data_IF_679717691941
#
_entry.id   IF_679717691941
#
_cell.length_a   1.000
_cell.length_b   1.000
_cell.length_c   1.000
_cell.angle_alpha   90.00
_cell.angle_beta   90.00
_cell.angle_gamma   90.00
#
_symmetry.space_group_name_H-M   'P 1'
#
loop_
_entity.id
_entity.type
_entity.pdbx_description
1 polymer ?
#
# COMPACT_ATOMS: atom_id res chain seq x y z
N UNK A 1 2.98 55.23 67.24
CA UNK A 1 1.85 54.18 67.63
C UNK A 1 2.00 54.20 65.74
N UNK A 2 2.17 53.77 64.42
CA UNK A 2 1.77 53.68 63.72
C UNK A 2 3.02 53.22 62.56
N UNK A 3 2.81 51.95 62.40
CA UNK A 3 4.00 50.85 61.52
C UNK A 3 3.70 51.17 60.15
N UNK A 4 4.53 52.04 59.61
CA UNK A 4 4.16 51.97 58.12
C UNK A 4 4.13 51.43 57.23
N UNK A 5 3.66 50.07 56.53
CA UNK A 5 4.18 48.94 55.72
C UNK A 5 4.41 49.73 54.49
N UNK A 6 5.82 49.42 54.36
CA UNK A 6 6.25 49.73 52.77
C UNK A 6 6.27 48.33 51.93
N UNK A 7 4.85 48.38 51.13
CA UNK A 7 4.66 47.22 50.31
C UNK A 7 5.61 47.29 49.26
N UNK A 8 6.65 46.49 49.00
CA UNK A 8 7.80 46.27 47.61
C UNK A 8 6.86 46.55 46.27
N UNK A 9 7.51 47.24 45.50
CA UNK A 9 6.79 47.11 43.91
C UNK A 9 7.11 45.52 43.49
N UNK A 10 8.88 45.11 43.30
CA UNK A 10 9.19 43.84 43.40
C UNK A 10 8.19 42.49 43.38
N UNK A 11 6.74 42.69 43.98
CA UNK A 11 6.09 41.48 43.96
C UNK A 11 4.82 41.46 43.09
N UNK A 12 4.98 42.84 42.38
CA UNK A 12 3.65 43.24 40.94
C UNK A 12 4.03 42.65 39.65
N UNK A 13 5.32 42.72 39.29
CA UNK A 13 5.84 42.44 38.13
C UNK A 13 6.11 41.10 37.88
N UNK A 14 6.42 40.49 38.85
CA UNK A 14 6.96 38.80 39.13
C UNK A 14 5.56 37.80 38.97
N UNK A 15 4.38 38.93 39.33
CA UNK A 15 3.13 37.80 39.46
C UNK A 15 2.39 38.12 37.87
N UNK A 16 2.81 39.63 36.98
CA UNK A 16 2.55 39.65 35.74
C UNK A 16 2.92 38.33 34.69
N UNK A 17 4.74 38.48 34.94
CA UNK A 17 5.05 37.11 34.16
C UNK A 17 4.72 35.85 34.46
N UNK A 18 4.45 35.41 35.57
CA UNK A 18 3.97 34.40 35.74
C UNK A 18 2.82 33.91 35.01
N UNK A 19 1.82 34.92 34.74
CA UNK A 19 0.23 34.81 34.45
C UNK A 19 0.26 34.67 32.84
N UNK A 20 1.33 35.18 32.41
CA UNK A 20 1.70 35.16 30.76
C UNK A 20 2.29 33.81 30.01
N UNK A 21 3.37 33.13 31.37
CA UNK A 21 3.11 32.54 30.52
C UNK A 21 3.01 30.89 30.98
N UNK A 22 1.55 30.98 32.28
CA UNK A 22 1.23 29.78 32.12
C UNK A 22 -0.33 29.89 31.07
N UNK A 23 -0.07 31.13 30.79
CA UNK A 23 -1.37 31.25 29.44
C UNK A 23 -0.56 30.67 28.14
N UNK A 24 0.03 30.74 28.20
CA UNK A 24 0.80 30.55 26.98
C UNK A 24 1.34 29.04 26.59
N UNK A 25 1.79 28.10 28.24
CA UNK A 25 1.57 26.79 27.88
C UNK A 25 0.33 26.01 27.63
N UNK A 26 -0.83 27.21 27.97
CA UNK A 26 -2.48 26.43 28.26
C UNK A 26 -2.50 26.05 26.75
N UNK A 27 -2.47 27.66 26.08
CA UNK A 27 -2.67 27.68 24.62
C UNK A 27 -2.16 26.96 23.84
N UNK A 28 -1.23 26.12 24.22
CA UNK A 28 -0.64 25.33 22.86
C UNK A 28 -0.69 23.98 22.78
N UNK A 29 -1.68 23.36 24.40
CA UNK A 29 -1.87 21.54 24.47
C UNK A 29 -3.18 22.00 23.54
N UNK A 30 -3.80 22.66 23.15
CA UNK A 30 -5.21 22.29 23.03
C UNK A 30 -5.39 22.70 21.54
N UNK A 31 -4.03 22.30 19.99
CA UNK A 31 -4.38 22.30 19.23
C UNK A 31 -4.56 20.44 19.26
N UNK A 32 -6.00 20.70 18.33
CA UNK A 32 -6.47 19.07 17.56
C UNK A 32 -5.08 18.11 17.61
N UNK A 33 -4.18 17.67 17.65
CA UNK A 33 -3.42 16.92 16.80
C UNK A 33 -4.22 16.46 15.55
N UNK A 34 -3.94 17.16 14.63
CA UNK A 34 -4.98 16.71 13.11
C UNK A 34 -4.39 15.00 13.07
N UNK A 35 -4.90 14.07 13.76
CA UNK A 35 -4.76 12.95 13.11
C UNK A 35 -5.05 12.87 11.71
N UNK A 36 -3.85 13.12 10.77
CA UNK A 36 -3.98 12.63 9.14
C UNK A 36 -4.87 11.64 9.08
N UNK A 37 -6.25 11.62 8.85
CA UNK A 37 -6.95 10.48 8.69
C UNK A 37 -6.15 9.25 7.57
N UNK A 38 -6.02 8.22 7.93
CA UNK A 38 -5.18 7.17 7.20
C UNK A 38 -5.89 6.99 5.99
N UNK A 39 -4.80 6.79 4.96
CA UNK A 39 -5.49 6.56 4.02
C UNK A 39 -6.33 5.41 3.44
N UNK A 40 -7.16 5.52 2.65
CA UNK A 40 -8.62 5.00 2.63
C UNK A 40 -7.96 4.16 1.71
N UNK A 41 -8.72 2.50 1.48
CA UNK A 41 -8.73 1.20 0.66
C UNK A 41 -8.85 1.73 -0.58
N UNK A 42 -7.90 1.14 -1.44
CA UNK A 42 -8.08 1.73 -3.11
C UNK A 42 -9.47 1.29 -3.68
N UNK A 43 -10.39 -0.22 -3.14
CA UNK A 43 -11.56 -0.29 -3.71
C UNK A 43 -12.45 0.16 -2.96
N UNK A 44 -12.32 1.32 -1.89
CA UNK A 44 -13.74 2.20 -1.60
C UNK A 44 -13.34 4.05 -1.79
N UNK A 45 -12.22 4.41 -2.53
CA UNK A 45 -12.12 5.36 -3.17
C UNK A 45 -12.05 6.01 -4.90
N UNK A 46 -11.40 4.74 -5.41
CA UNK A 46 -11.52 4.83 -6.45
C UNK A 46 -10.60 5.74 -7.02
N UNK A 47 -9.61 6.26 -6.24
CA UNK A 47 -8.41 7.44 -6.75
C UNK A 47 -7.65 7.54 -5.95
N UNK A 48 -6.37 7.87 -5.94
CA UNK A 48 -5.13 8.44 -5.57
C UNK A 48 -4.81 9.18 -4.66
N UNK A 49 -4.02 9.37 -3.67
CA UNK A 49 -3.61 8.27 -3.46
C UNK A 49 -4.26 7.45 -2.40
N UNK A 50 -3.87 6.02 -2.69
CA UNK A 50 -4.90 5.05 -1.84
C UNK A 50 -4.00 3.87 -1.23
N UNK A 51 -4.38 2.91 -0.55
CA UNK A 51 -3.99 1.52 -0.17
C UNK A 51 -4.89 0.25 -0.45
N UNK A 52 -3.73 -0.55 -0.82
CA UNK A 52 -4.02 -2.00 -1.07
C UNK A 52 -2.77 -2.70 -0.36
N UNK A 53 -3.83 -3.98 0.10
CA UNK A 53 -2.19 -5.12 0.64
C UNK A 53 -1.83 -5.64 -0.64
N UNK A 54 -0.69 -6.14 -0.56
CA UNK A 54 0.02 -7.08 -1.43
C UNK A 54 1.02 -7.63 -0.38
N UNK A 55 1.32 -8.98 -1.71
CA UNK A 55 2.25 -10.21 -1.06
C UNK A 55 3.89 -9.66 -1.18
N UNK A 56 4.49 -9.91 -0.43
CA UNK A 56 6.11 -9.88 -0.97
C UNK A 56 6.69 -11.17 -0.07
N UNK A 57 7.28 -12.31 -1.04
CA UNK A 57 7.67 -13.44 0.04
C UNK A 57 7.14 -14.08 1.03
N UNK A 58 5.70 -14.00 0.01
CA UNK A 58 4.57 -14.83 1.58
C UNK A 58 3.75 -14.18 2.81
N UNK A 59 4.68 -12.74 2.57
CA UNK A 59 3.87 -11.97 3.57
C UNK A 59 3.50 -10.72 2.98
N UNK A 60 2.14 -10.70 3.67
CA UNK A 60 1.51 -9.05 2.99
C UNK A 60 1.99 -7.55 3.93
N UNK A 61 2.01 -6.53 3.27
CA UNK A 61 2.59 -5.09 3.39
C UNK A 61 1.37 -4.30 3.20
N UNK A 62 1.65 -3.26 3.32
CA UNK A 62 0.71 -2.02 2.69
C UNK A 62 1.29 -1.55 1.77
N UNK A 63 0.40 -1.71 0.69
CA UNK A 63 1.35 -0.64 -0.78
C UNK A 63 0.56 0.57 -0.83
N UNK A 64 1.12 1.54 -1.13
CA UNK A 64 0.12 3.00 -1.28
C UNK A 64 0.35 3.27 -2.39
N UNK A 65 -0.14 3.26 -3.06
CA UNK A 65 -0.54 3.68 -5.04
C UNK A 65 -0.98 5.21 -4.70
N UNK A 66 0.31 5.80 -5.68
CA UNK A 66 0.62 7.30 -5.87
C UNK A 66 -0.10 7.89 -7.25
N UNK A 67 0.41 7.11 -8.14
CA UNK A 67 0.07 7.76 -9.41
C UNK A 67 -0.26 6.28 -10.43
N UNK A 68 -1.52 6.23 -11.10
CA UNK A 68 -2.00 4.68 -11.76
C UNK A 68 -1.41 5.20 -12.98
N UNK A 69 -1.38 6.79 -13.73
CA UNK A 69 -1.17 7.12 -14.87
C UNK A 69 0.08 7.56 -15.28
N UNK A 70 0.90 7.61 -14.79
CA UNK A 70 2.44 8.52 -14.74
C UNK A 70 2.83 8.42 -16.39
N UNK A 71 3.57 9.33 -16.43
CA UNK A 71 4.15 9.97 -17.89
C UNK A 71 4.63 8.11 -18.15
N UNK A 72 4.76 7.85 -19.54
CA UNK A 72 5.89 7.15 -20.27
C UNK A 72 7.70 7.42 -19.94
N UNK A 73 8.02 6.38 -19.88
CA UNK A 73 9.61 6.80 -19.19
C UNK A 73 10.40 5.37 -20.15
N UNK A 74 11.46 5.44 -20.23
CA UNK A 74 12.39 4.21 -20.43
C UNK A 74 13.12 3.97 -18.96
N UNK A 75 13.08 3.94 -17.66
CA UNK A 75 13.18 3.78 -16.53
C UNK A 75 12.73 2.45 -16.13
N UNK A 76 13.72 1.30 -15.93
CA UNK A 76 13.04 0.31 -15.03
C UNK A 76 11.95 -0.15 -14.35
N UNK A 77 11.00 -0.89 -14.19
CA UNK A 77 10.13 -1.12 -13.80
C UNK A 77 10.47 -2.35 -12.74
N UNK A 78 9.44 -2.57 -11.70
CA UNK A 78 8.94 -3.61 -10.73
C UNK A 78 7.89 -4.32 -11.34
N UNK A 79 8.49 -5.51 -11.54
CA UNK A 79 7.28 -6.51 -11.69
C UNK A 79 5.83 -6.57 -10.46
N UNK A 80 4.81 -6.43 -10.77
CA UNK A 80 3.25 -6.64 -10.56
C UNK A 80 2.37 -7.11 -10.70
N UNK A 81 2.06 -8.20 -10.08
CA UNK A 81 1.07 -9.45 -10.40
C UNK A 81 -0.53 -9.41 -10.11
N UNK A 82 -1.32 -9.59 -10.51
CA UNK A 82 -2.21 -9.67 -10.35
C UNK A 82 -2.95 -10.80 -10.28
N UNK A 83 -3.29 -12.02 -9.42
CA UNK A 83 -3.36 -13.41 -9.37
C UNK A 83 -4.77 -13.26 -8.02
N UNK A 84 -5.15 -15.00 -8.12
CA UNK A 84 -6.34 -15.44 -7.50
C UNK A 84 -6.57 -14.61 -6.08
N UNK A 85 -7.34 -14.64 -5.21
CA UNK A 85 -7.32 -14.25 -3.79
C UNK A 85 -6.23 -15.45 -3.34
N UNK A 86 -5.71 -15.24 -2.42
CA UNK A 86 -5.14 -16.23 -1.27
C UNK A 86 -4.99 -16.79 -0.05
N UNK A 87 -6.13 -15.84 0.03
CA UNK A 87 -6.79 -15.59 1.44
C UNK A 87 -8.19 -15.33 1.48
N UNK A 88 -9.49 -15.65 2.52
CA UNK A 88 -10.85 -15.50 2.18
C UNK A 88 -11.22 -14.28 2.09
N UNK A 89 -10.08 -13.33 2.29
CA UNK A 89 -9.79 -11.93 2.37
C UNK A 89 -9.26 -11.24 0.71
N UNK A 90 -9.51 -10.85 -0.06
CA UNK A 90 -9.12 -10.19 -1.20
C UNK A 90 -8.44 -9.32 -1.06
N UNK A 91 -7.57 -8.79 -1.43
CA UNK A 91 -6.62 -7.41 -1.74
C UNK A 91 -7.33 -6.74 -2.39
N UNK A 92 -7.86 -6.64 -3.65
CA UNK A 92 -8.84 -5.54 -4.40
C UNK A 92 -10.27 -6.66 -4.05
N UNK A 93 -10.71 -5.31 -3.60
CA UNK A 93 -12.17 -5.67 -2.74
C UNK A 93 -13.38 -4.68 -3.18
N UNK A 94 -14.52 -4.37 -2.91
CA UNK A 94 -14.80 -3.01 -3.26
C UNK A 94 -15.63 -2.61 -4.19
N UNK A 95 -16.64 -1.54 -4.16
CA UNK A 95 -16.99 -0.91 -5.69
C UNK A 95 -16.62 -0.26 -6.76
N UNK A 96 -15.28 0.10 -6.14
CA UNK A 96 -14.97 0.90 -7.26
C UNK A 96 -13.21 -0.56 -7.50
N UNK A 97 -13.72 -1.60 -6.81
CA UNK A 97 -11.93 -2.29 -7.44
C UNK A 97 -13.14 -3.31 -8.71
N UNK A 98 -12.45 -3.50 -9.33
CA UNK A 98 -13.55 -4.29 -10.81
C UNK A 98 -13.04 -5.71 -10.63
N UNK A 99 -12.85 -6.45 -10.26
CA UNK A 99 -12.80 -7.82 -9.59
C UNK A 99 -12.17 -8.00 -8.53
N UNK A 100 -12.42 -9.07 -7.69
CA UNK A 100 -11.67 -9.67 -6.30
C UNK A 100 -10.21 -10.35 -7.07
N UNK A 101 -9.21 -9.93 -6.51
CA UNK A 101 -8.19 -10.36 -6.83
C UNK A 101 -6.92 -10.22 -5.71
N UNK A 102 -5.59 -10.42 -5.42
CA UNK A 102 -4.52 -10.52 -5.39
C UNK A 102 -3.86 -9.86 -5.50
N UNK A 103 -2.35 -9.55 -5.24
CA UNK A 103 -1.26 -8.71 -5.88
C UNK A 103 -0.20 -9.44 -5.22
N UNK A 104 1.18 -9.75 -6.19
CA UNK A 104 2.41 -10.54 -5.75
C UNK A 104 3.44 -9.22 -5.96
N UNK A 105 4.49 -8.79 -5.50
CA UNK A 105 5.41 -7.90 -6.39
C UNK A 105 6.61 -8.01 -5.25
N UNK A 106 7.91 -8.10 -5.93
CA UNK A 106 9.13 -7.78 -5.56
C UNK A 106 9.66 -6.88 -4.16
N UNK A 107 10.28 -6.43 -3.50
CA UNK A 107 10.74 -5.56 -2.42
C UNK A 107 11.99 -4.84 -3.38
N UNK A 108 11.21 -4.08 -3.96
CA UNK A 108 12.63 -2.86 -4.67
C UNK A 108 13.75 -2.64 -3.36
N UNK A 109 14.80 -2.96 -3.89
CA UNK A 109 15.99 -2.49 -3.15
C UNK A 109 16.05 -0.77 -2.69
N UNK A 110 16.10 -0.55 -1.80
CA UNK A 110 16.55 0.74 -1.29
C UNK A 110 17.66 1.62 -2.53
N UNK A 111 18.71 0.42 -2.99
CA UNK A 111 20.26 0.93 -3.96
C UNK A 111 19.65 1.07 -5.30
N UNK A 112 18.57 0.21 -5.68
CA UNK A 112 18.06 0.40 -7.35
C UNK A 112 17.22 1.72 -7.10
N UNK A 113 16.68 2.03 -5.91
CA UNK A 113 15.67 3.15 -6.71
C UNK A 113 16.42 4.73 -5.66
N UNK A 114 17.83 4.72 -5.62
CA UNK A 114 18.54 5.58 -5.08
C UNK A 114 17.87 6.72 -3.97
N UNK A 115 17.91 5.79 -3.32
CA UNK A 115 16.89 6.07 -2.06
C UNK A 115 15.43 6.74 -1.88
N UNK A 116 14.88 6.87 -3.28
CA UNK A 116 13.46 7.36 -3.75
C UNK A 116 12.38 5.80 -3.08
N UNK A 117 11.51 6.05 -2.05
CA UNK A 117 10.68 5.00 -2.00
C UNK A 117 9.45 4.77 -2.74
N UNK A 118 9.23 5.41 -3.72
CA UNK A 118 8.03 5.46 -4.79
C UNK A 118 8.67 4.90 -5.56
N UNK A 119 8.43 3.61 -6.09
CA UNK A 119 8.86 2.85 -7.35
C UNK A 119 7.96 2.61 -8.55
N UNK A 120 8.57 2.49 -9.35
CA UNK A 120 7.26 2.49 -10.73
C UNK A 120 6.98 0.80 -11.08
N UNK A 121 6.07 0.66 -11.25
CA UNK A 121 5.56 -0.76 -11.39
C UNK A 121 4.96 -1.01 -12.62
N UNK A 122 4.93 -1.98 -13.42
CA UNK A 122 4.29 -2.80 -14.51
C UNK A 122 3.31 -3.66 -14.27
N UNK A 123 2.36 -3.50 -14.70
CA UNK A 123 1.29 -4.83 -14.18
C UNK A 123 0.68 -6.35 -15.35
N UNK A 124 0.70 -7.06 -14.59
CA UNK A 124 0.91 -8.50 -15.29
C UNK A 124 -0.67 -8.97 -14.40
N UNK A 125 -1.57 -9.85 -15.50
CA UNK A 125 -2.51 -10.63 -15.36
C UNK A 125 -1.96 -12.01 -15.13
N UNK A 126 -2.34 -12.68 -13.70
CA UNK A 126 -1.51 -14.35 -14.35
C UNK A 126 -2.43 -15.19 -14.26
N UNK A 127 -2.26 -15.97 -15.06
CA UNK A 127 -3.17 -17.09 -15.53
C UNK A 127 -2.62 -18.09 -15.36
N UNK A 128 -3.53 -19.65 -15.33
CA UNK A 128 -3.30 -21.11 -15.40
C UNK A 128 -2.69 -21.61 -17.38
N UNK A 129 -1.84 -21.84 -17.48
CA UNK A 129 -1.75 -21.98 -19.18
C UNK A 129 -2.68 -23.03 -19.39
N UNK A 130 -3.20 -23.56 -20.82
CA UNK A 130 -3.44 -24.50 -20.69
C UNK A 130 -2.42 -26.28 -20.44
N UNK A 131 -1.43 -26.10 -20.12
CA UNK A 131 -0.46 -27.54 -20.08
C UNK A 131 -0.83 -27.11 -18.13
N UNK A 132 -0.76 -26.05 -17.45
CA UNK A 132 -0.88 -26.35 -16.22
C UNK A 132 -2.24 -26.76 -15.80
N UNK A 133 -3.75 -26.04 -16.66
CA UNK A 133 -4.42 -26.88 -16.13
C UNK A 133 -4.54 -28.26 -16.48
N UNK A 134 -4.31 -28.74 -17.60
CA UNK A 134 -4.51 -30.04 -18.24
C UNK A 134 -3.30 -31.30 -17.18
N UNK A 135 -2.49 -30.73 -16.92
CA UNK A 135 -1.58 -31.22 -15.98
C UNK A 135 -2.11 -31.80 -14.16
N UNK A 136 -2.93 -30.85 -13.85
CA UNK A 136 -3.43 -30.42 -12.66
C UNK A 136 -2.71 -29.65 -11.62
N UNK A 137 -1.43 -29.26 -12.16
CA UNK A 137 -0.33 -28.21 -11.44
C UNK A 137 -0.87 -27.20 -11.44
N UNK A 138 -1.96 -26.63 -12.58
CA UNK A 138 -2.41 -25.27 -11.90
C UNK A 138 -3.73 -25.05 -11.83
N UNK A 139 -4.23 -24.72 -10.43
CA UNK A 139 -5.49 -24.06 -10.10
C UNK A 139 -5.95 -22.83 -10.11
N UNK A 140 -6.59 -22.38 -11.17
CA UNK A 140 -7.46 -21.08 -11.45
C UNK A 140 -8.72 -20.61 -10.10
N UNK A 141 -8.77 -19.48 -9.91
CA UNK A 141 -9.68 -19.40 -9.46
C UNK A 141 -10.90 -18.31 -10.75
N UNK A 142 -11.86 -18.62 -10.65
CA UNK A 142 -13.21 -18.04 -11.69
C UNK A 142 -13.61 -16.47 -11.40
N UNK A 143 -12.96 -15.62 -11.73
CA UNK A 143 -13.25 -13.68 -10.94
C UNK A 143 -13.88 -13.59 -11.94
N UNK A 144 -15.32 -12.48 -11.35
CA UNK A 144 -15.83 -12.19 -12.53
C UNK A 144 -15.00 -10.69 -12.87
N UNK A 145 -15.06 -10.34 -13.80
CA UNK A 145 -14.56 -8.88 -13.89
C UNK A 145 -15.23 -8.10 -15.46
N UNK A 146 -15.78 -7.41 -15.18
CA UNK A 146 -16.62 -5.92 -16.25
C UNK A 146 -17.20 -6.72 -17.07
N UNK A 147 -18.14 -7.79 -17.04
CA UNK A 147 -18.87 -8.41 -18.31
C UNK A 147 -18.70 -9.57 -18.43
N UNK A 148 -17.52 -10.34 -18.29
CA UNK A 148 -16.92 -11.39 -18.13
C UNK A 148 -16.07 -12.63 -16.86
N UNK A 149 -16.18 -14.01 -17.25
CA UNK A 149 -15.38 -14.60 -16.18
C UNK A 149 -13.86 -14.84 -16.32
N UNK A 150 -13.07 -14.27 -15.27
CA UNK A 150 -11.61 -14.53 -15.84
C UNK A 150 -10.80 -16.04 -15.02
N UNK A 151 -10.06 -16.91 -15.47
CA UNK A 151 -9.47 -17.87 -14.47
C UNK A 151 -8.33 -17.48 -13.65
N UNK A 152 -8.15 -16.42 -13.14
CA UNK A 152 -6.82 -16.17 -12.45
C UNK A 152 -6.52 -17.05 -12.03
N UNK A 153 -5.12 -17.22 -11.74
CA UNK A 153 -4.20 -18.50 -10.95
C UNK A 153 -3.84 -17.94 -9.72
N UNK A 154 -4.84 -19.42 -8.79
CA UNK A 154 -4.57 -19.29 -7.16
C UNK A 154 -3.56 -20.45 -6.85
N UNK A 155 -2.99 -21.85 -7.48
CA UNK A 155 -2.13 -22.48 -6.96
C UNK A 155 -0.84 -22.98 -7.83
N UNK A 156 0.20 -23.02 -7.94
CA UNK A 156 0.95 -24.25 -8.57
C UNK A 156 1.47 -24.83 -7.99
N UNK A 157 1.54 -26.31 -8.65
CA UNK A 157 1.75 -27.11 -7.80
C UNK A 157 1.68 -27.99 -6.40
N UNK A 158 0.06 -27.00 -5.95
CA UNK A 158 -0.20 -26.86 -4.73
C UNK A 158 -0.12 -25.61 -4.13
N UNK A 159 0.88 -25.07 -4.20
CA UNK A 159 1.97 -23.55 -3.39
C UNK A 159 1.02 -22.71 -3.55
N UNK A 160 0.64 -21.81 -2.84
CA UNK A 160 0.02 -20.53 -2.65
C UNK A 160 1.43 -19.43 -4.01
N UNK A 161 0.65 -18.62 -4.69
CA UNK A 161 1.86 -17.68 -5.51
C UNK A 161 1.52 -16.29 -4.97
N UNK A 162 2.80 -16.39 -3.58
CA UNK A 162 2.81 -15.44 -2.63
C UNK A 162 3.83 -14.58 -2.69
N UNK A 163 4.82 -15.17 -3.50
CA UNK A 163 6.29 -13.98 -4.05
C UNK A 163 6.26 -14.68 -5.37
N UNK A 164 7.32 -13.21 -5.82
CA UNK A 164 7.27 -13.29 -7.45
C UNK A 164 8.49 -14.60 -7.82
N UNK A 165 8.49 -14.58 -7.40
CA UNK A 165 10.33 -15.66 -7.36
C UNK A 165 9.09 -17.57 -8.25
N UNK A 166 8.08 -17.62 -7.29
CA UNK A 166 7.38 -18.89 -7.47
C UNK A 166 6.49 -18.23 -8.97
N UNK A 167 5.96 -17.31 -9.06
CA UNK A 167 5.63 -16.75 -10.39
C UNK A 167 6.21 -17.20 -11.71
N UNK A 168 7.40 -16.77 -11.16
CA UNK A 168 8.76 -16.11 -12.13
C UNK A 168 9.05 -18.33 -12.92
N UNK A 169 9.42 -18.68 -12.06
CA UNK A 169 9.41 -20.03 -12.27
C UNK A 169 8.36 -20.47 -12.57
N UNK A 170 6.99 -20.49 -12.06
CA UNK A 170 5.90 -21.40 -13.08
C UNK A 170 5.55 -20.97 -13.71
N UNK A 171 6.34 -20.04 -14.58
CA UNK A 171 5.80 -19.29 -16.09
C UNK A 171 6.89 -19.74 -16.94
N UNK A 172 8.06 -20.03 -16.35
CA UNK A 172 9.07 -20.13 -17.20
C UNK A 172 9.23 -21.71 -17.34
N UNK A 173 8.09 -22.71 -16.58
CA UNK A 173 7.75 -23.98 -16.40
C UNK A 173 6.83 -24.23 -17.55
N UNK A 174 6.34 -23.53 -17.65
CA UNK A 174 4.84 -23.08 -18.95
C UNK A 174 3.67 -23.52 -18.50
N UNK A 175 3.97 -23.54 -16.96
CA UNK A 175 2.33 -23.52 -16.21
C UNK A 175 1.57 -22.52 -15.63
N UNK A 176 1.84 -21.07 -15.91
CA UNK A 176 1.40 -20.10 -15.69
C UNK A 176 1.71 -19.46 -17.36
N UNK A 177 0.26 -18.37 -17.73
CA UNK A 177 0.64 -17.56 -18.98
C UNK A 177 0.53 -16.02 -18.09
N UNK A 178 1.42 -15.02 -18.57
CA UNK A 178 1.58 -13.42 -18.29
C UNK A 178 1.16 -12.71 -19.28
N UNK A 179 -0.36 -12.30 -18.67
CA UNK A 179 -1.01 -11.15 -19.80
C UNK A 179 -0.69 -9.16 -19.24
N UNK A 180 0.21 -9.02 -20.26
CA UNK A 180 0.67 -7.87 -20.20
C UNK A 180 -0.63 -6.74 -19.92
N UNK A 181 -0.92 -5.76 -18.66
CA UNK A 181 -1.94 -5.08 -18.81
C UNK A 181 -1.69 -3.70 -19.51
N UNK A 182 -0.53 -3.78 -20.28
CA UNK A 182 -0.02 -2.58 -20.71
C UNK A 182 0.14 -0.96 -19.99
N UNK A 183 -0.17 -1.44 -18.38
CA UNK A 183 0.10 -0.05 -17.66
C UNK A 183 1.08 0.07 -16.56
N UNK A 184 1.47 1.26 -16.50
CA UNK A 184 2.97 1.28 -15.11
C UNK A 184 1.89 2.35 -14.27
N UNK A 185 2.07 1.75 -12.96
CA UNK A 185 1.75 2.76 -11.77
C UNK A 185 3.25 3.00 -11.23
N UNK A 186 2.89 4.23 -10.23
CA UNK A 186 3.99 4.79 -9.14
C UNK A 186 3.18 4.77 -7.94
N UNK A 187 4.05 3.23 -6.85
CA UNK A 187 3.34 3.11 -5.67
C UNK A 187 4.60 2.81 -4.68
N UNK A 188 4.57 2.93 -3.97
CA UNK A 188 5.10 2.55 -2.70
C UNK A 188 4.68 1.29 -1.57
N UNK A 189 5.51 0.91 -1.07
CA UNK A 189 5.31 -0.47 -0.17
C UNK A 189 5.95 0.05 0.95
N UNK A 190 4.76 0.09 2.42
CA UNK A 190 5.25 0.70 3.79
C UNK A 190 5.46 0.02 4.57
N UNK A 191 7.19 -0.48 5.36
CA UNK A 191 7.75 -1.78 5.81
C UNK A 191 7.18 -1.47 7.32
N UNK A 192 6.56 -0.58 7.81
CA UNK A 192 6.54 0.03 8.86
C UNK A 192 4.99 -0.04 9.28
N UNK A 193 4.20 -0.85 8.55
CA UNK A 193 2.57 -0.52 8.32
C UNK A 193 1.83 -1.79 8.11
#
# INVERSE_FOLDING_TARGET
MMSMMTRSPNTILVRIAAIAVAALTLVLASAPFAQAAGLPNCGVTGTTPCFEKVWVDGHQFKMTFINLTPPPTTAPTTNFYVIAPQTGTPQGAGPFSPFLHDHVTDTPTHEENHGDFNVRYHGFLVFCSAQGISSGACVPTMTSIGGGIVPLAKTVNGHRLTSVDQIKLAANSGLLILIDMGGEFIARINPDK
#
